data_IF_133611864128
#
_entry.id   IF_133611864128
#
_cell.length_a   1.000
_cell.length_b   1.000
_cell.length_c   1.000
_cell.angle_alpha   90.00
_cell.angle_beta   90.00
_cell.angle_gamma   90.00
#
_symmetry.space_group_name_H-M   'P 1'
#
loop_
_entity.id
_entity.type
_entity.pdbx_description
1 polymer ?
#
# COMPACT_ATOMS: atom_id res chain seq x y z
N UNK A 1 -5.43 17.50 -11.62
CA UNK A 1 -4.15 16.82 -11.46
C UNK A 1 -3.30 17.58 -10.24
N UNK A 2 -3.60 17.66 -8.95
CA UNK A 2 -2.62 18.08 -8.33
C UNK A 2 -1.39 17.75 -8.07
N UNK A 3 -0.62 18.28 -8.17
CA UNK A 3 0.60 17.76 -8.04
C UNK A 3 0.91 17.43 -6.39
N UNK A 4 1.40 15.65 -6.42
CA UNK A 4 1.81 15.88 -5.10
C UNK A 4 2.87 15.48 -5.03
N UNK A 5 3.14 16.90 -4.31
CA UNK A 5 3.83 17.53 -3.56
C UNK A 5 4.54 17.36 -2.35
N UNK A 6 5.53 16.05 -2.28
CA UNK A 6 6.41 16.15 -1.18
C UNK A 6 7.25 16.93 -0.66
N UNK A 7 7.03 17.85 0.40
CA UNK A 7 8.30 18.18 0.84
C UNK A 7 9.52 17.79 1.16
N UNK A 8 9.49 16.39 1.12
CA UNK A 8 10.47 15.87 1.85
C UNK A 8 11.39 15.05 -0.26
N UNK A 9 12.27 15.83 -0.16
CA UNK A 9 13.23 14.88 -1.57
C UNK A 9 13.80 13.98 -1.25
N UNK A 10 13.65 13.08 -2.28
CA UNK A 10 14.19 11.45 -2.01
C UNK A 10 16.12 11.84 -2.09
N UNK A 11 16.93 11.50 -1.01
CA UNK A 11 18.01 11.57 -0.68
C UNK A 11 18.82 10.98 -2.23
N UNK A 12 19.94 11.34 -2.44
CA UNK A 12 21.01 10.14 -3.66
C UNK A 12 20.88 8.71 -3.20
N UNK A 13 20.86 8.22 -4.14
CA UNK A 13 21.35 6.51 -3.88
C UNK A 13 22.00 6.50 -2.35
N UNK A 14 23.16 7.12 -2.90
CA UNK A 14 24.58 6.81 -1.95
C UNK A 14 24.32 7.28 -0.09
N UNK A 15 23.62 8.52 -0.46
CA UNK A 15 23.28 9.10 1.05
C UNK A 15 22.36 7.99 1.80
N UNK A 16 21.53 7.35 0.70
CA UNK A 16 20.54 6.46 1.24
C UNK A 16 21.29 5.07 1.62
N UNK A 17 22.33 4.25 1.13
CA UNK A 17 22.90 3.39 1.03
C UNK A 17 24.40 4.04 2.77
N UNK A 18 24.55 5.21 2.70
CA UNK A 18 25.14 5.83 4.25
C UNK A 18 24.25 5.38 5.34
N UNK A 19 23.02 6.49 5.11
CA UNK A 19 21.93 5.61 6.03
C UNK A 19 21.80 4.67 6.76
N UNK A 20 21.68 3.84 5.77
CA UNK A 20 21.27 2.39 5.74
C UNK A 20 22.20 1.26 6.75
N UNK A 21 23.52 2.12 6.41
CA UNK A 21 24.75 1.02 6.69
C UNK A 21 25.21 2.17 8.56
N UNK A 22 25.34 3.06 8.61
CA UNK A 22 25.92 3.95 9.66
C UNK A 22 24.55 3.57 10.61
N UNK A 23 22.71 3.82 10.46
CA UNK A 23 22.11 4.18 10.91
C UNK A 23 20.34 3.26 10.43
N UNK A 24 20.48 2.22 10.73
CA UNK A 24 19.43 1.27 9.96
C UNK A 24 18.21 1.52 10.62
N UNK A 25 18.05 1.92 11.76
CA UNK A 25 16.86 2.83 12.53
C UNK A 25 16.25 3.96 11.97
N UNK A 26 17.20 4.79 11.93
CA UNK A 26 17.16 6.17 10.93
C UNK A 26 16.52 5.73 10.32
N UNK A 27 17.03 4.52 8.96
CA UNK A 27 16.70 4.52 7.38
C UNK A 27 15.25 4.11 7.27
N UNK A 28 14.84 2.96 8.78
CA UNK A 28 13.54 2.52 8.59
C UNK A 28 12.60 3.90 9.25
N UNK A 29 12.84 5.07 9.82
CA UNK A 29 12.09 5.88 9.90
C UNK A 29 11.56 7.14 8.95
N UNK A 30 13.06 7.31 8.58
CA UNK A 30 13.01 8.07 7.13
C UNK A 30 12.03 7.67 5.86
N UNK A 31 12.37 6.15 5.45
CA UNK A 31 10.93 5.63 4.58
C UNK A 31 9.12 5.83 5.31
N UNK A 32 9.39 5.61 6.75
CA UNK A 32 7.92 5.45 7.10
C UNK A 32 7.62 6.94 7.44
N UNK A 33 8.21 7.92 7.24
CA UNK A 33 8.19 9.63 7.70
C UNK A 33 7.51 10.16 5.78
N UNK A 34 8.46 9.27 5.13
CA UNK A 34 7.84 9.91 2.97
C UNK A 34 6.59 9.10 3.24
N UNK A 35 6.52 7.58 3.45
CA UNK A 35 4.94 6.94 3.47
C UNK A 35 3.88 8.23 3.92
N UNK A 36 3.83 8.57 4.97
CA UNK A 36 3.26 9.29 6.03
C UNK A 36 2.68 10.80 5.07
N UNK A 37 3.65 11.25 4.95
CA UNK A 37 3.72 12.58 3.93
C UNK A 37 2.59 12.29 2.71
N UNK A 38 2.87 11.05 1.72
CA UNK A 38 2.49 11.14 0.52
C UNK A 38 0.80 10.52 0.76
N UNK A 39 0.90 9.95 2.18
CA UNK A 39 -0.43 9.57 2.62
C UNK A 39 -1.22 11.04 3.11
N UNK A 40 -0.67 11.51 3.91
CA UNK A 40 -1.28 12.91 4.13
C UNK A 40 -1.75 14.44 3.44
N UNK A 41 -1.00 14.36 2.28
CA UNK A 41 -0.74 15.25 1.07
C UNK A 41 -1.99 14.41 0.06
N UNK A 42 -2.30 13.51 -0.24
CA UNK A 42 -3.73 12.95 -0.53
C UNK A 42 -5.45 13.45 0.02
N UNK A 43 -6.05 13.17 -0.59
CA UNK A 43 -7.56 13.43 -0.50
C UNK A 43 -8.02 12.67 0.51
N UNK A 44 -9.01 13.03 1.55
CA UNK A 44 -9.72 12.35 2.32
C UNK A 44 -9.85 11.08 2.08
N UNK A 45 -11.26 11.01 1.15
CA UNK A 45 -11.64 9.90 0.58
C UNK A 45 -10.47 8.53 0.06
N UNK A 46 -9.06 9.15 -0.19
CA UNK A 46 -7.89 8.24 -0.57
C UNK A 46 -6.89 7.59 0.61
N UNK A 47 -7.30 8.82 1.17
CA UNK A 47 -5.65 8.57 2.78
C UNK A 47 -6.48 7.30 3.84
N UNK A 48 -8.07 6.91 3.54
CA UNK A 48 -7.67 5.57 4.44
C UNK A 48 -7.65 4.54 3.65
N UNK A 49 -7.22 4.75 2.21
CA UNK A 49 -6.90 3.62 1.48
C UNK A 49 -6.11 3.42 1.51
N UNK A 50 -4.79 4.22 1.49
CA UNK A 50 -3.52 4.40 1.36
C UNK A 50 -2.98 4.20 2.67
N UNK A 51 -3.68 3.85 4.26
CA UNK A 51 -3.40 4.09 5.23
C UNK A 51 -3.39 2.54 5.25
N UNK A 52 -4.87 1.63 4.90
CA UNK A 52 -4.79 0.44 4.64
C UNK A 52 -3.85 -0.36 3.86
N UNK A 53 -3.35 0.24 2.40
CA UNK A 53 -2.27 -0.53 1.79
C UNK A 53 -0.75 -0.01 3.04
N UNK A 54 -0.23 0.82 3.42
CA UNK A 54 0.82 0.84 4.25
C UNK A 54 0.52 -0.37 5.05
N UNK A 55 -0.60 -0.17 5.99
CA UNK A 55 -0.88 -1.54 7.06
C UNK A 55 -0.02 -3.00 5.98
N UNK A 56 -0.56 -3.16 4.79
CA UNK A 56 -0.24 -4.42 4.00
C UNK A 56 0.75 -4.18 3.60
N UNK A 57 1.51 -3.65 3.22
CA UNK A 57 2.81 -3.60 3.01
C UNK A 57 3.68 -4.15 3.89
N UNK A 58 3.33 -3.28 5.27
CA UNK A 58 4.12 -3.55 6.53
C UNK A 58 4.12 -5.48 7.05
N UNK A 59 2.96 -5.73 6.87
CA UNK A 59 2.70 -6.94 7.52
C UNK A 59 3.36 -8.39 5.83
N UNK A 60 3.22 -7.49 4.88
CA UNK A 60 3.64 -8.48 3.86
C UNK A 60 5.45 -8.30 4.29
N UNK A 61 6.04 -7.61 4.33
CA UNK A 61 7.37 -6.98 5.07
C UNK A 61 8.15 -7.69 6.14
N UNK A 62 6.92 -7.48 7.14
CA UNK A 62 7.26 -8.75 8.19
C UNK A 62 7.65 -10.06 7.82
N UNK A 63 6.97 -10.45 6.91
CA UNK A 63 6.89 -11.97 6.89
C UNK A 63 8.21 -12.14 5.76
N UNK A 64 8.69 -11.09 5.49
CA UNK A 64 9.92 -11.82 4.76
C UNK A 64 11.26 -12.06 5.16
N UNK A 65 12.12 -12.59 4.71
CA UNK A 65 12.92 -13.45 5.62
C UNK A 65 14.08 -13.06 4.99
N UNK A 66 14.44 -11.98 4.42
CA UNK A 66 15.89 -10.98 4.12
C UNK A 66 15.43 -9.82 2.84
N UNK A 67 16.41 -8.58 2.64
CA UNK A 67 16.00 -7.77 1.91
C UNK A 67 15.87 -8.30 0.37
N UNK A 68 16.54 -9.15 -0.24
CA UNK A 68 15.89 -9.71 -1.45
C UNK A 68 14.34 -10.32 -1.46
N UNK A 69 14.10 -11.06 -0.64
CA UNK A 69 12.73 -11.61 -0.83
C UNK A 69 12.02 -10.72 -0.62
N UNK A 70 11.91 -9.44 0.36
CA UNK A 70 11.15 -8.22 0.35
C UNK A 70 10.99 -7.70 -0.64
N UNK A 71 11.98 -7.12 -1.69
CA UNK A 71 12.28 -6.43 -2.71
C UNK A 71 11.28 -7.07 -3.83
N UNK A 72 11.47 -8.65 -4.13
CA UNK A 72 10.98 -9.62 -4.81
C UNK A 72 9.28 -9.70 -4.66
N UNK A 73 8.74 -9.63 -3.57
CA UNK A 73 7.56 -8.80 -2.94
C UNK A 73 6.87 -7.97 -2.89
N UNK A 74 7.67 -7.03 -2.40
CA UNK A 74 6.97 -5.67 -2.71
C UNK A 74 7.01 -5.15 -4.50
N UNK A 75 7.71 -5.89 -5.35
CA UNK A 75 7.74 -5.85 -6.94
C UNK A 75 6.37 -6.01 -7.38
N UNK A 76 5.88 -7.72 -6.91
CA UNK A 76 4.92 -8.62 -7.21
C UNK A 76 3.48 -7.85 -7.17
N UNK A 77 3.66 -6.88 -5.56
CA UNK A 77 2.47 -5.95 -5.05
C UNK A 77 2.33 -5.03 -5.37
N UNK A 78 3.30 -4.38 -6.13
CA UNK A 78 3.29 -2.94 -7.49
C UNK A 78 3.04 -3.52 -8.49
N UNK A 79 3.07 -4.34 -8.93
CA UNK A 79 2.83 -5.05 -10.37
C UNK A 79 1.55 -5.56 -10.28
N UNK A 80 0.61 -6.02 -9.32
CA UNK A 80 -0.91 -5.99 -8.99
C UNK A 80 -1.26 -5.13 -9.07
N UNK A 81 -1.11 -3.72 -8.19
CA UNK A 81 -1.73 -2.35 -8.38
C UNK A 81 -1.55 -1.95 -9.65
N UNK A 82 -0.72 -1.79 -10.41
CA UNK A 82 -0.49 -1.52 -11.74
C UNK A 82 -1.26 -2.36 -12.66
N UNK A 83 -1.75 -3.36 -12.53
CA UNK A 83 -2.50 -3.85 -13.46
C UNK A 83 -4.41 -3.71 -12.82
N UNK A 84 -4.43 -3.50 -11.75
CA UNK A 84 -5.61 -2.69 -10.88
C UNK A 84 -5.98 -0.91 -11.75
N UNK A 85 -4.97 -0.75 -11.74
CA UNK A 85 -5.21 0.67 -12.08
C UNK A 85 -5.31 0.60 -13.71
N UNK A 86 -4.77 -0.42 -14.45
CA UNK A 86 -4.88 -0.74 -16.10
C UNK A 86 -6.14 -0.92 -16.09
N UNK A 87 -7.13 -1.86 -15.95
CA UNK A 87 -8.28 -2.07 -15.35
C UNK A 87 -9.13 -1.12 -15.15
N UNK A 88 -9.01 -0.19 -14.12
CA UNK A 88 -9.26 0.89 -13.66
C UNK A 88 -9.66 2.11 -14.73
N UNK A 89 -8.49 2.30 -15.56
CA UNK A 89 -8.35 3.49 -16.99
C UNK A 89 -9.44 2.56 -18.16
N UNK A 90 -9.40 1.44 -18.39
CA UNK A 90 -9.75 0.83 -19.41
C UNK A 90 -11.41 0.23 -19.28
N UNK A 91 -11.53 0.21 -17.94
CA UNK A 91 -12.93 0.24 -17.74
C UNK A 91 -13.84 1.58 -18.46
N UNK A 92 -14.68 1.58 -19.27
CA UNK A 92 -15.70 2.54 -20.11
C UNK A 92 -17.13 2.86 -18.70
N UNK A 93 -16.38 3.11 -17.53
CA UNK A 93 -17.24 3.42 -16.50
C UNK A 93 -18.68 2.38 -16.46
N UNK A 94 -19.36 0.98 -16.97
CA UNK A 94 -20.07 0.36 -17.07
C UNK A 94 -20.16 -0.69 -16.21
N UNK A 95 -19.09 -1.24 -15.58
CA UNK A 95 -19.17 -2.03 -14.29
C UNK A 95 -19.10 -2.18 -12.85
N UNK A 96 -19.62 -0.73 -12.47
CA UNK A 96 -20.28 -0.93 -10.63
C UNK A 96 -21.64 -2.00 -11.06
N UNK A 97 -21.90 -3.20 -11.27
CA UNK A 97 -22.93 -3.54 -10.84
C UNK A 97 -22.64 -3.68 -9.52
N UNK A 98 -23.71 -3.25 -8.54
CA UNK A 98 -23.51 -3.62 -7.52
C UNK A 98 -24.02 -4.81 -7.03
N UNK A 99 -23.04 -5.27 -5.95
CA UNK A 99 -22.99 -6.74 -5.85
C UNK A 99 -24.08 -7.38 -5.39
N UNK A 100 -24.77 -7.87 -5.66
CA UNK A 100 -26.47 -8.59 -5.47
C UNK A 100 -25.80 -10.11 -4.48
N UNK A 101 -25.81 -9.36 -3.14
CA UNK A 101 -25.06 -10.34 -2.17
C UNK A 101 -26.58 -11.14 -2.00
N UNK A 102 -26.99 -12.35 -1.63
CA UNK A 102 -28.29 -13.22 -1.03
C UNK A 102 -27.60 -13.02 0.54
N UNK A 103 -28.49 -12.52 1.47
CA UNK A 103 -28.52 -12.42 2.56
C UNK A 103 -28.96 -14.06 3.25
N UNK A 104 -28.37 -14.65 3.10
CA UNK A 104 -28.41 -16.57 3.94
C UNK A 104 -28.58 -16.06 5.81
N UNK A 105 -29.77 -15.81 6.08
CA UNK A 105 -29.99 -15.81 7.75
C UNK A 105 -29.49 -17.17 8.26
N UNK A 106 -28.36 -17.02 9.17
CA UNK A 106 -27.95 -18.16 10.31
C UNK A 106 -29.04 -18.91 10.91
N UNK A 107 -29.62 -19.51 10.95
CA UNK A 107 -30.57 -20.99 11.21
C UNK A 107 -29.59 -21.11 12.45
N UNK A 108 -30.07 -21.42 13.68
CA UNK A 108 -29.57 -21.71 14.70
C UNK A 108 -29.81 -22.91 14.87
N UNK A 109 -28.68 -24.04 14.80
CA UNK A 109 -29.25 -25.49 15.23
C UNK A 109 -30.08 -25.94 15.94
N UNK A 110 -31.19 -26.39 16.31
CA UNK A 110 -32.00 -26.97 16.86
C UNK A 110 -31.56 -27.82 17.62
N UNK A 111 -30.60 -27.74 18.90
CA UNK A 111 -30.60 -29.14 19.90
C UNK A 111 -31.96 -29.38 20.03
N UNK A 112 -32.46 -30.69 19.55
CA UNK A 112 -33.31 -31.72 20.11
C UNK A 112 -32.46 -33.05 20.10
#
# INVERSE_FOLDING_TARGET
MGSLQTEQQLPSFDEMMALAAENPDAFNQFKQDMCQEMIQSASEAMRERLLAQQSHIDLVISRCKNPVHTNVVLMNELTKQMVKFREALDSDGSELQAPSAEVIPFAPKGFY
#
